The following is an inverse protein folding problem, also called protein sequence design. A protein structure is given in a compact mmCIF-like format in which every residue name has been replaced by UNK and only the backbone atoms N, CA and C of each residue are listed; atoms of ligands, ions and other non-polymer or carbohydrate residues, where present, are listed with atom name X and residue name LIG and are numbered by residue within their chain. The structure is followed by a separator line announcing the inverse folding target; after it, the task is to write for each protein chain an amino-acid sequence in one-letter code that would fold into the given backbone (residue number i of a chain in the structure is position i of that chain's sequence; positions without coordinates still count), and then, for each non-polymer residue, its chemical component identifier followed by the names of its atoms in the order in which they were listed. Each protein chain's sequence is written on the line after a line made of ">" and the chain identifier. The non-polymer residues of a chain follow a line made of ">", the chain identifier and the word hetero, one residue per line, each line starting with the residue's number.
data_IF_618963181108
#
_entry.id   IF_618963181108
#
_cell.length_a   1.000
_cell.length_b   1.000
_cell.length_c   1.000
_cell.angle_alpha   90.00
_cell.angle_beta   90.00
_cell.angle_gamma   90.00
#
_symmetry.space_group_name_H-M   'P 1'
#
loop_
_entity.id
_entity.type
_entity.pdbx_description
1 polymer ?
#
# COMPACT_ATOMS: atom_id res chain seq x y z
N UNK A 1 8.18 2.25 12.52
CA UNK A 1 9.37 2.46 11.86
C UNK A 1 9.21 3.01 10.50
N UNK A 2 9.80 4.26 10.59
CA UNK A 2 9.85 5.12 9.21
C UNK A 2 10.36 4.41 7.99
N UNK A 3 11.88 4.05 8.54
CA UNK A 3 12.93 3.17 7.84
C UNK A 3 12.33 1.91 6.74
N UNK A 4 11.40 1.79 7.61
CA UNK A 4 10.64 0.28 7.15
C UNK A 4 9.51 0.95 6.35
N UNK A 5 8.56 2.24 6.38
CA UNK A 5 7.72 2.49 5.63
C UNK A 5 8.13 2.72 4.12
N UNK A 6 9.01 3.63 4.48
CA UNK A 6 10.03 4.46 3.29
C UNK A 6 10.81 3.44 2.32
N UNK A 7 11.46 2.20 2.69
CA UNK A 7 11.66 1.08 1.70
C UNK A 7 10.59 -0.08 1.36
N UNK A 8 9.44 -0.19 2.15
CA UNK A 8 8.43 -0.52 1.87
C UNK A 8 7.65 0.21 0.46
N UNK A 9 7.48 1.45 0.46
CA UNK A 9 6.82 2.72 -0.16
C UNK A 9 7.32 2.28 -1.83
N UNK A 10 8.95 2.86 -1.89
CA UNK A 10 10.02 3.20 -2.78
C UNK A 10 10.59 1.63 -3.32
N UNK A 11 11.15 0.28 -2.57
CA UNK A 11 11.32 -0.92 -3.49
C UNK A 11 10.14 -1.65 -3.73
N UNK A 12 9.34 -1.77 -2.61
CA UNK A 12 7.97 -2.92 -2.72
C UNK A 12 6.72 -2.43 -3.34
N UNK A 13 6.52 -1.11 -3.64
CA UNK A 13 5.59 -0.40 -4.28
C UNK A 13 5.71 -0.02 -5.04
N UNK A 14 6.67 1.18 -5.26
CA UNK A 14 7.00 2.13 -6.26
C UNK A 14 8.10 1.28 -7.63
N UNK A 15 9.17 0.45 -7.00
CA UNK A 15 10.28 0.28 -8.14
C UNK A 15 9.82 -1.15 -8.07
N UNK A 16 8.71 -2.27 -7.59
CA UNK A 16 8.31 -3.44 -7.83
C UNK A 16 9.68 -4.57 -7.15
N UNK A 17 10.59 -4.04 -6.43
CA UNK A 17 11.98 -5.29 -5.82
C UNK A 17 11.11 -5.51 -4.62
N UNK A 18 11.54 -7.11 -4.43
CA UNK A 18 11.18 -8.02 -3.13
C UNK A 18 11.93 -8.63 -3.03
N UNK A 19 11.92 -9.65 -1.76
CA UNK A 19 12.85 -10.79 -1.85
C UNK A 19 12.75 -11.58 -2.52
N UNK A 20 14.04 -12.45 -2.83
CA UNK A 20 14.24 -13.72 -3.60
C UNK A 20 12.91 -14.59 -3.37
N UNK A 21 12.33 -14.61 -2.34
CA UNK A 21 11.90 -15.55 -1.99
C UNK A 21 9.99 -15.31 -2.23
N UNK A 22 10.08 -14.29 -2.45
CA UNK A 22 8.85 -13.43 -3.14
C UNK A 22 8.34 -13.81 -4.07
N UNK A 23 6.95 -14.45 -4.78
CA UNK A 23 6.56 -14.54 -6.06
C UNK A 23 6.06 -13.46 -6.79
N UNK A 24 5.45 -12.62 -5.96
CA UNK A 24 5.12 -11.15 -6.95
C UNK A 24 5.27 -9.86 -5.80
N UNK A 25 5.90 -8.77 -6.13
CA UNK A 25 5.19 -7.61 -4.90
C UNK A 25 4.49 -6.66 -5.99
N UNK A 26 3.65 -6.12 -5.03
CA UNK A 26 2.61 -5.00 -5.73
C UNK A 26 2.96 -4.40 -6.70
N UNK A 27 4.29 -3.45 -6.78
CA UNK A 27 4.80 -2.95 -7.49
C UNK A 27 5.43 -3.56 -8.66
N UNK A 28 5.44 -4.98 -8.65
CA UNK A 28 6.09 -5.31 -9.91
C UNK A 28 4.67 -5.45 -10.91
N UNK A 29 3.79 -6.22 -10.16
CA UNK A 29 2.53 -6.50 -10.48
C UNK A 29 1.90 -4.85 -11.44
N UNK A 30 2.47 -3.79 -10.72
CA UNK A 30 1.82 -2.52 -11.68
C UNK A 30 3.06 -2.28 -12.40
N UNK A 31 4.17 -2.38 -12.95
CA UNK A 31 5.68 -1.79 -13.63
C UNK A 31 5.10 -3.16 -14.71
N UNK A 32 4.81 -4.20 -14.90
CA UNK A 32 5.18 -5.65 -15.79
C UNK A 32 3.64 -6.54 -15.71
N UNK A 33 3.23 -6.89 -16.96
CA UNK A 33 4.07 -6.50 -18.37
C UNK A 33 3.56 -4.75 -18.61
N UNK A 34 2.72 -4.46 -18.78
CA UNK A 34 2.69 -3.21 -18.68
C UNK A 34 3.38 -2.32 -17.45
N UNK A 35 4.07 -1.04 -17.36
CA UNK A 35 3.77 -0.02 -16.47
C UNK A 35 2.79 1.11 -16.73
N UNK A 36 1.86 0.13 -15.28
CA UNK A 36 0.51 0.96 -15.41
C UNK A 36 0.94 2.47 -14.47
N UNK A 37 2.02 3.05 -13.86
CA UNK A 37 2.18 3.62 -13.05
C UNK A 37 2.43 5.01 -13.98
N UNK A 38 3.05 4.62 -14.83
CA UNK A 38 4.19 5.62 -15.65
C UNK A 38 2.68 5.85 -17.09
N UNK A 39 2.23 4.58 -17.53
CA UNK A 39 0.63 4.86 -18.09
C UNK A 39 -0.18 6.08 -17.75
N UNK A 40 -0.56 5.73 -15.98
CA UNK A 40 -1.20 6.58 -15.49
C UNK A 40 -0.95 8.12 -15.33
N UNK A 41 0.99 8.32 -15.39
CA UNK A 41 1.05 9.35 -15.06
C UNK A 41 0.72 10.21 -16.27
N UNK A 42 1.19 9.45 -17.52
CA UNK A 42 1.15 10.03 -18.76
C UNK A 42 -0.49 10.52 -18.94
N UNK A 43 -1.00 9.61 -18.40
CA UNK A 43 -2.76 9.77 -18.90
C UNK A 43 -3.12 11.41 -18.83
N UNK A 44 -2.74 11.33 -17.19
CA UNK A 44 -2.95 12.60 -16.08
C UNK A 44 -2.23 13.65 -16.78
N UNK A 45 -1.20 13.76 -17.24
CA UNK A 45 -0.03 15.01 -17.81
C UNK A 45 -1.05 14.93 -18.99
N UNK A 46 -1.75 14.21 -19.92
CA UNK A 46 -2.68 14.68 -21.37
C UNK A 46 -3.89 15.50 -21.18
N UNK A 47 -4.62 14.78 -19.89
CA UNK A 47 -6.38 14.77 -19.61
C UNK A 47 -6.28 14.64 -17.77
N UNK A 48 -5.83 16.18 -17.34
CA UNK A 48 -6.04 15.84 -15.50
C UNK A 48 -7.25 15.24 -14.95
N UNK A 49 -8.29 15.09 -16.00
CA UNK A 49 -9.75 14.80 -15.63
C UNK A 49 -9.77 13.36 -16.12
N UNK A 50 -8.85 12.51 -16.68
CA UNK A 50 -9.10 11.40 -16.92
C UNK A 50 -9.73 10.18 -15.78
N UNK A 51 -10.89 9.46 -16.54
CA UNK A 51 -11.73 8.90 -15.13
C UNK A 51 -11.24 7.31 -15.82
N UNK A 52 -10.69 7.29 -16.42
CA UNK A 52 -10.13 5.70 -16.83
C UNK A 52 -8.89 5.24 -16.19
N UNK A 53 -8.40 5.93 -15.45
CA UNK A 53 -7.40 5.33 -15.01
C UNK A 53 -7.26 4.53 -13.71
N UNK A 54 -7.01 3.52 -13.59
CA UNK A 54 -7.18 2.33 -12.87
C UNK A 54 -6.23 0.86 -13.11
N UNK A 55 -5.60 1.18 -12.09
CA UNK A 55 -4.44 0.02 -12.11
C UNK A 55 -4.58 -1.33 -11.15
N UNK A 56 -4.64 -2.15 -11.96
CA UNK A 56 -4.88 -3.54 -11.57
C UNK A 56 -3.75 -4.45 -11.35
N UNK A 57 -4.05 -4.64 -9.67
CA UNK A 57 -2.60 -5.70 -9.34
C UNK A 57 -2.76 -7.17 -9.73
N UNK A 58 -4.34 -7.60 -9.37
CA UNK A 58 -4.82 -9.07 -9.08
C UNK A 58 -4.78 -9.10 -10.45
N UNK A 59 -4.34 -10.29 -10.99
CA UNK A 59 -4.91 -10.75 -12.88
C UNK A 59 -5.49 -11.87 -11.87
N UNK A 60 -6.53 -12.00 -13.49
CA UNK A 60 -7.26 -13.37 -13.66
C UNK A 60 -6.81 -14.73 -13.11
N UNK A 61 -5.95 -15.04 -13.43
CA UNK A 61 -4.58 -16.30 -13.32
C UNK A 61 -4.94 -16.62 -11.74
N UNK A 62 -4.90 -15.37 -11.08
CA UNK A 62 -4.65 -15.53 -9.36
C UNK A 62 -5.75 -15.74 -9.15
N UNK A 63 -7.00 -16.78 -9.66
CA UNK A 63 -8.00 -17.01 -9.30
C UNK A 63 -7.51 -18.90 -8.91
N UNK A 64 -6.53 -19.12 -9.27
CA UNK A 64 -6.00 -20.27 -9.24
C UNK A 64 -5.73 -20.66 -7.64
N UNK A 65 -6.13 -22.01 -7.26
CA UNK A 65 -5.14 -22.01 -5.61
C UNK A 65 -4.03 -22.63 -5.63
N UNK A 66 -3.64 -22.96 -6.90
CA UNK A 66 -2.23 -23.63 -7.61
C UNK A 66 -1.99 -23.27 -8.63
N UNK A 67 -0.98 -23.32 -9.37
CA UNK A 67 -0.08 -22.86 -10.55
C UNK A 67 -0.59 -24.21 -11.53
N UNK A 68 -1.72 -23.77 -12.37
CA UNK A 68 -1.60 -25.10 -12.82
C UNK A 68 -0.75 -25.57 -13.92
N UNK A 69 0.33 -25.22 -14.12
CA UNK A 69 1.65 -25.75 -14.66
C UNK A 69 2.85 -26.40 -13.59
N UNK A 70 3.01 -25.56 -12.53
CA UNK A 70 3.83 -25.99 -11.96
C UNK A 70 3.63 -26.67 -10.60
N UNK A 71 2.41 -26.67 -10.48
CA UNK A 71 1.38 -27.39 -8.81
C UNK A 71 1.96 -26.48 -7.60
N UNK A 72 2.97 -25.30 -7.90
CA UNK A 72 3.29 -24.84 -6.38
C UNK A 72 1.43 -23.71 -6.16
N UNK A 73 1.56 -23.80 -5.05
CA UNK A 73 0.70 -23.17 -3.84
C UNK A 73 0.42 -21.76 -4.92
N UNK A 74 -0.60 -21.44 -4.93
CA UNK A 74 -0.97 -19.61 -5.33
C UNK A 74 -0.81 -18.92 -3.98
N UNK A 75 -0.50 -17.98 -3.92
CA UNK A 75 -0.89 -16.70 -3.01
C UNK A 75 -1.25 -15.63 -3.79
N UNK A 76 -2.52 -15.48 -3.97
CA UNK A 76 -2.32 -13.96 -4.48
C UNK A 76 -2.40 -12.71 -3.64
N UNK A 77 -2.18 -11.74 -4.78
CA UNK A 77 -2.34 -10.21 -4.18
C UNK A 77 -3.29 -10.00 -3.33
N UNK A 78 -2.90 -9.26 -1.83
CA UNK A 78 -4.03 -8.77 -1.08
C UNK A 78 -4.84 -7.34 -1.64
N UNK A 79 -3.73 -6.83 -1.77
CA UNK A 79 -4.33 -5.53 -2.82
C UNK A 79 -4.56 -5.69 -4.13
N UNK A 80 -5.59 -5.41 -4.56
CA UNK A 80 -6.17 -5.68 -6.40
C UNK A 80 -6.33 -5.05 -6.73
N UNK A 81 -6.62 -3.54 -6.37
CA UNK A 81 -7.39 -2.39 -7.25
C UNK A 81 -6.03 -0.96 -6.42
N UNK A 82 -5.76 -0.48 -7.64
CA UNK A 82 -5.88 1.11 -6.94
C UNK A 82 -6.31 2.08 -8.11
N UNK A 83 -7.77 2.63 -7.75
CA UNK A 83 -8.66 3.56 -8.64
C UNK A 83 -8.03 4.69 -8.02
N UNK A 84 -7.86 5.98 -9.12
CA UNK A 84 -7.01 6.94 -8.90
C UNK A 84 -8.19 8.08 -9.56
N UNK A 85 -8.37 9.01 -9.04
CA UNK A 85 -9.28 10.48 -9.13
C UNK A 85 -8.40 11.67 -8.97
N UNK A 86 -8.33 12.58 -9.68
CA UNK A 86 -8.19 14.25 -9.19
C UNK A 86 -9.14 15.05 -9.49
N UNK A 87 -9.50 15.47 -8.04
CA UNK A 87 -10.83 15.87 -7.80
C UNK A 87 -10.28 17.23 -6.81
N UNK A 88 -10.55 18.71 -7.30
CA UNK A 88 -10.09 20.10 -6.95
C UNK A 88 -8.67 20.22 -6.16
N UNK A 89 -7.89 19.30 -7.48
CA UNK A 89 -6.39 19.47 -7.43
C UNK A 89 -6.19 18.65 -6.41
N UNK A 90 -6.41 17.60 -6.24
CA UNK A 90 -5.82 16.66 -5.20
C UNK A 90 -5.67 15.30 -5.96
N UNK A 91 -4.76 14.51 -5.92
CA UNK A 91 -4.82 13.17 -6.07
C UNK A 91 -5.88 11.95 -5.27
N UNK A 92 -6.66 11.74 -5.24
CA UNK A 92 -7.11 10.92 -4.34
C UNK A 92 -6.99 9.45 -4.95
N UNK A 93 -7.16 8.13 -3.70
CA UNK A 93 -6.66 6.83 -4.26
C UNK A 93 -7.81 5.73 -3.60
N UNK A 94 -8.37 5.04 -4.28
CA UNK A 94 -9.35 4.14 -3.61
C UNK A 94 -8.77 2.72 -3.67
N UNK A 95 -8.34 2.10 -2.98
CA UNK A 95 -7.67 0.59 -3.58
C UNK A 95 -8.74 -0.29 -2.45
N UNK A 96 -8.86 -1.15 -3.54
CA UNK A 96 -9.65 -2.53 -2.79
C UNK A 96 -8.72 -3.17 -2.52
N UNK A 97 -8.85 -4.42 -1.30
CA UNK A 97 -8.42 -4.91 -0.51
C UNK A 97 -9.27 -6.42 -0.31
N UNK A 98 -8.75 -7.50 -1.15
CA UNK A 98 -10.11 -9.16 -1.23
C UNK A 98 -9.44 -9.24 0.03
N UNK A 99 -8.16 -9.16 1.50
CA UNK A 99 -8.29 -9.79 2.38
C UNK A 99 -6.86 -8.62 2.66
N UNK A 100 -6.89 -8.61 4.17
CA UNK A 100 -6.11 -7.40 4.80
C UNK A 100 -6.02 -7.57 6.57
N UNK A 101 -4.77 -7.84 6.83
CA UNK A 101 -4.36 -8.06 7.97
C UNK A 101 -4.25 -6.79 8.67
N UNK A 102 -5.19 -6.50 9.89
CA UNK A 102 -5.70 -5.40 10.49
C UNK A 102 -4.21 -5.26 11.53
N UNK A 103 -3.38 -5.98 11.67
CA UNK A 103 -2.38 -5.83 12.83
C UNK A 103 -0.74 -5.72 12.16
N UNK A 104 -0.62 -6.18 11.22
CA UNK A 104 0.76 -5.68 10.51
C UNK A 104 0.41 -6.05 9.24
N UNK A 105 -0.35 -5.84 8.23
CA UNK A 105 -0.07 -5.10 6.71
C UNK A 105 -1.31 -4.04 6.81
N UNK A 106 -1.99 -3.61 7.35
CA UNK A 106 -3.16 -2.47 7.52
C UNK A 106 -2.31 -1.45 7.52
N UNK A 107 -1.22 -1.11 8.58
CA UNK A 107 -0.66 0.21 8.84
C UNK A 107 0.77 0.23 7.86
N UNK A 108 1.09 -0.88 7.31
CA UNK A 108 2.53 -0.89 6.65
C UNK A 108 1.71 -0.15 5.08
N UNK A 109 0.58 -0.71 4.30
CA UNK A 109 0.03 -0.30 3.38
C UNK A 109 -0.72 0.77 3.32
N UNK A 110 -1.19 0.99 4.52
CA UNK A 110 -1.35 2.89 4.34
C UNK A 110 -0.51 3.49 4.43
N UNK A 111 0.53 3.19 5.51
CA UNK A 111 1.50 4.66 4.99
C UNK A 111 2.58 4.24 4.00
N UNK A 112 2.68 3.42 3.50
CA UNK A 112 3.36 2.74 1.75
C UNK A 112 2.33 3.68 1.14
N UNK A 113 1.05 3.42 0.62
CA UNK A 113 0.57 3.67 -0.47
C UNK A 113 0.26 5.27 -0.28
N UNK A 114 0.15 6.26 0.99
CA UNK A 114 0.82 7.75 0.81
C UNK A 114 1.84 7.87 0.61
N UNK A 115 3.08 7.60 0.39
CA UNK A 115 3.90 8.00 0.29
C UNK A 115 3.49 7.77 -1.45
N UNK A 116 3.34 6.13 -1.49
CA UNK A 116 3.14 6.21 -2.62
C UNK A 116 2.29 7.30 -3.71
N UNK A 117 1.34 7.61 -3.54
CA UNK A 117 0.66 8.91 -3.56
C UNK A 117 1.30 10.38 -3.37
N UNK A 118 2.26 10.92 -2.96
CA UNK A 118 2.77 11.62 -2.88
C UNK A 118 3.79 11.64 -3.97
N UNK A 119 4.87 10.38 -4.18
CA UNK A 119 5.42 9.96 -5.19
C UNK A 119 4.64 10.17 -6.85
N UNK A 120 3.55 9.87 -6.83
CA UNK A 120 2.32 9.88 -8.03
C UNK A 120 2.09 11.44 -8.20
N UNK A 121 1.92 12.09 -7.00
CA UNK A 121 1.70 13.27 -7.64
C UNK A 121 2.80 14.49 -8.43
N UNK A 122 4.06 14.41 -7.26
CA UNK A 122 5.15 14.70 -7.77
C UNK A 122 5.75 14.55 -9.08
N UNK A 123 5.55 13.42 -10.14
CA UNK A 123 5.99 12.85 -10.83
C UNK A 123 4.92 13.99 -11.92
N UNK A 124 3.58 13.45 -11.79
CA UNK A 124 2.71 14.45 -12.33
C UNK A 124 3.64 15.83 -12.53
N UNK A 125 3.56 16.16 -11.65
CA UNK A 125 3.48 18.29 -11.27
C UNK A 125 5.18 18.50 -11.95
N UNK A 126 6.39 17.37 -11.67
CA UNK A 126 7.14 17.48 -12.65
C UNK A 126 7.05 17.88 -14.20
N UNK A 127 6.18 16.73 -14.66
CA UNK A 127 5.77 17.23 -15.93
C UNK A 127 4.76 18.36 -16.51
N UNK A 128 4.17 19.17 -15.37
CA UNK A 128 3.11 20.04 -15.51
C UNK A 128 3.18 20.78 -15.02
N UNK A 129 2.22 21.64 -15.19
CA UNK A 129 2.52 23.20 -14.04
C UNK A 129 1.02 23.12 -13.26
N UNK A 130 0.55 22.09 -12.76
CA UNK A 130 -1.36 21.65 -12.59
C UNK A 130 -0.87 21.97 -10.20
N UNK A 131 0.43 21.96 -9.93
CA UNK A 131 0.40 22.05 -8.50
C UNK A 131 -0.24 20.85 -7.71
N UNK A 132 -0.52 19.69 -8.37
CA UNK A 132 -1.20 19.20 -7.07
C UNK A 132 -1.15 18.56 -6.21
N UNK A 133 -1.86 18.11 -5.27
CA UNK A 133 -1.48 17.83 -3.72
C UNK A 133 -2.12 16.27 -3.55
N UNK A 134 -1.72 15.78 -2.68
CA UNK A 134 -2.29 14.17 -2.40
C UNK A 134 -3.89 14.96 -1.35
N UNK A 135 -4.44 14.03 -1.71
CA UNK A 135 -5.84 13.79 -1.99
C UNK A 135 -6.47 12.64 -0.54
N UNK A 136 -7.71 12.35 -0.57
CA UNK A 136 -7.95 11.08 0.33
C UNK A 136 -7.47 9.73 0.05
N UNK A 137 -7.19 8.96 1.04
CA UNK A 137 -7.00 7.38 0.46
C UNK A 137 -8.23 6.59 1.19
N UNK A 138 -8.71 6.27 0.23
CA UNK A 138 -10.21 4.91 0.64
C UNK A 138 -9.59 3.79 0.57
N UNK A 139 -10.18 3.06 1.62
CA UNK A 139 -9.52 1.68 1.28
C UNK A 139 -11.01 0.93 1.56
N UNK A 140 -11.09 -0.07 0.71
CA UNK A 140 -12.79 -1.00 1.18
C UNK A 140 -12.04 -2.27 1.40
N UNK A 141 -11.54 -2.95 2.29
CA UNK A 141 -11.22 -4.54 2.40
C UNK A 141 -12.26 -5.29 2.61
N UNK A 142 -12.82 -6.45 1.63
CA UNK A 142 -13.70 -7.56 1.74
C UNK A 142 -13.55 -8.30 2.89
N UNK A 143 -12.39 -8.63 3.15
CA UNK A 143 -11.93 -9.20 4.76
C UNK A 143 -10.92 -8.45 5.35
N UNK A 144 -10.92 -8.18 6.76
CA UNK A 144 -10.11 -7.64 7.23
C UNK A 144 -10.05 -8.37 9.19
N UNK A 145 -9.13 -8.68 8.96
CA UNK A 145 -8.53 -9.89 9.75
C UNK A 145 -7.41 -9.55 10.65
N UNK A 146 -7.45 -10.55 12.07
CA UNK A 146 -6.25 -10.93 12.57
C UNK A 146 -5.95 -12.21 12.61
N UNK A 147 -4.64 -12.57 13.04
CA UNK A 147 -4.16 -13.93 12.48
C UNK A 147 -4.13 -14.23 14.15
N UNK A 148 -4.25 -15.88 13.97
CA UNK A 148 -4.39 -16.19 15.82
C UNK A 148 -3.06 -16.13 16.19
N UNK A 149 -1.86 -16.47 15.45
CA UNK A 149 -0.54 -15.59 16.43
C UNK A 149 -0.22 -14.67 17.11
N UNK A 150 -1.31 -13.21 16.58
CA UNK A 150 -1.10 -12.16 17.11
C UNK A 150 -2.20 -11.72 18.11
N UNK A 151 -2.97 -12.95 18.50
CA UNK A 151 -4.13 -12.71 19.48
C UNK A 151 -3.66 -11.84 21.21
N UNK A 152 -2.76 -13.01 20.98
CA UNK A 152 -2.55 -12.52 22.31
C UNK A 152 -1.54 -11.09 22.54
N UNK A 153 -0.86 -10.78 21.32
CA UNK A 153 0.08 -9.44 21.13
C UNK A 153 -1.09 -8.20 21.16
N UNK A 154 -2.32 -8.44 20.48
CA UNK A 154 -3.55 -7.75 20.40
C UNK A 154 -4.43 -7.40 22.02
N UNK A 155 -4.84 -8.49 22.36
CA UNK A 155 -4.88 -8.25 23.64
C UNK A 155 -4.57 -7.59 24.97
N UNK A 156 -2.79 -7.43 24.31
CA UNK A 156 -2.16 -6.77 25.63
C UNK A 156 -1.88 -5.05 25.01
N UNK A 157 -2.27 -5.02 23.96
CA UNK A 157 -2.17 -3.72 23.59
C UNK A 157 -3.21 -3.14 23.51
N UNK A 158 -4.63 -3.57 23.53
CA UNK A 158 -6.01 -3.26 23.95
C UNK A 158 -6.10 -3.57 25.34
N UNK A 159 -5.39 -3.75 26.28
CA UNK A 159 -5.71 -3.77 27.82
C UNK A 159 -5.02 -2.52 28.31
N UNK A 160 -6.11 -1.69 29.27
CA UNK A 160 -5.52 -0.57 29.59
C UNK A 160 -4.46 -0.04 30.27
N UNK A 161 -4.33 -0.51 31.36
CA UNK A 161 -2.76 -1.00 31.94
C UNK A 161 -1.38 -1.02 31.55
N UNK A 162 -1.44 -2.33 30.31
CA UNK A 162 -0.27 -2.24 28.83
C UNK A 162 -0.23 -0.77 28.26
N UNK A 163 -1.17 -0.36 28.09
CA UNK A 163 -1.50 0.96 27.60
C UNK A 163 -0.40 2.36 28.22
N UNK A 164 -0.81 2.51 29.43
CA UNK A 164 -0.22 3.37 30.38
C UNK A 164 0.98 2.57 31.06
N UNK A 165 1.23 1.19 31.26
CA UNK A 165 2.76 1.07 31.33
C UNK A 165 3.54 1.57 30.26
N UNK A 166 3.50 1.45 29.17
CA UNK A 166 3.97 1.47 27.87
C UNK A 166 4.04 2.78 27.65
N UNK A 167 3.02 3.64 28.21
CA UNK A 167 3.51 5.67 27.47
C UNK A 167 3.96 5.68 28.62
N UNK A 168 4.48 5.19 30.41
CA UNK A 168 5.37 5.59 31.04
C UNK A 168 6.34 5.46 30.91
N UNK A 169 6.96 4.11 30.33
CA UNK A 169 8.22 3.36 29.38
C UNK A 169 8.52 4.55 28.55
N UNK A 170 8.04 4.69 27.58
CA UNK A 170 8.27 5.82 26.75
C UNK A 170 8.60 7.26 27.26
N UNK A 171 7.76 7.65 27.94
CA UNK A 171 8.34 8.88 28.53
C UNK A 171 9.79 8.54 29.51
N UNK A 172 9.81 7.54 30.12
CA UNK A 172 11.02 7.54 30.85
C UNK A 172 12.32 7.49 30.01
N UNK A 173 12.18 6.63 28.66
CA UNK A 173 13.59 6.43 27.81
C UNK A 173 13.45 7.86 26.80
N UNK A 174 12.44 8.63 26.64
CA UNK A 174 12.38 9.83 26.31
C UNK A 174 13.37 10.81 27.06
N UNK A 175 12.77 10.62 28.35
CA UNK A 175 13.92 11.75 29.45
C UNK A 175 15.07 11.26 29.62
N UNK A 176 15.83 10.29 29.13
CA UNK A 176 17.24 9.98 28.75
C UNK A 176 17.66 9.64 27.41
N UNK A 177 17.22 10.79 26.48
CA UNK A 177 17.73 11.09 25.17
C UNK A 177 17.79 12.17 25.93
N UNK A 178 19.39 12.85 26.24
CA UNK A 178 20.15 14.02 25.85
C UNK A 178 20.84 14.04 25.04
#
# INVERSE_FOLDING_TARGET
>A
DMKYVQWYALTYLWCGEGKQEETYTYGSRLREPVDQVEEAIKNYVKEQNDRQVTMVIRLPEDIYKENPKTKEKHEPPCLSVIDTEILNDKMHLTCYFRSWDAFAGLPANIAGLQLFNEAFVNDINERTNLGLTTGKLVFHSKNCHIYKRQFNLVKDLLNPKSIEKSARLAKTLNAYKI
#
